data_IF_141058780231
#
_entry.id   IF_141058780231
#
_cell.length_a   1.000
_cell.length_b   1.000
_cell.length_c   1.000
_cell.angle_alpha   90.00
_cell.angle_beta   90.00
_cell.angle_gamma   90.00
#
_symmetry.space_group_name_H-M   'P 1'
#
loop_
_entity.id
_entity.type
_entity.pdbx_description
1 polymer ?
#
# COMPACT_ATOMS: atom_id res chain seq x y z
N UNK A 1 11.07 -5.67 4.40
CA UNK A 1 9.88 -6.08 3.51
C UNK A 1 10.15 -7.84 3.51
N UNK A 2 9.66 -8.61 4.17
CA UNK A 2 9.78 -9.99 4.38
C UNK A 2 8.61 -10.42 3.14
N UNK A 3 9.12 -11.29 1.98
CA UNK A 3 8.36 -11.54 1.21
C UNK A 3 7.91 -11.24 0.39
N UNK A 4 7.80 -11.24 -1.20
CA UNK A 4 7.14 -10.61 -2.73
C UNK A 4 5.61 -11.38 -1.93
N UNK A 5 4.55 -10.47 -1.86
CA UNK A 5 3.47 -11.35 -1.69
C UNK A 5 3.20 -12.77 -2.50
N UNK A 6 2.81 -13.56 -2.20
CA UNK A 6 2.66 -14.98 -3.11
C UNK A 6 1.06 -14.41 -4.01
N UNK A 7 1.47 -14.75 -5.35
CA UNK A 7 0.04 -14.69 -6.22
C UNK A 7 -1.41 -14.83 -4.88
N UNK A 8 -2.26 -14.05 -5.90
CA UNK A 8 -3.53 -14.10 -4.55
C UNK A 8 -3.74 -13.28 -3.03
N UNK A 9 -2.61 -13.28 -3.08
CA UNK A 9 -2.47 -12.44 -1.73
C UNK A 9 -2.70 -10.75 -1.54
N UNK A 10 -3.41 -10.30 -0.42
CA UNK A 10 -3.12 -8.67 -0.55
C UNK A 10 -2.86 -8.61 1.36
N UNK A 11 -2.34 -7.46 1.12
CA UNK A 11 -1.53 -6.93 2.56
C UNK A 11 -1.46 -5.39 2.52
N UNK A 12 -2.57 -5.13 3.84
CA UNK A 12 -2.55 -3.40 3.82
C UNK A 12 -0.84 -3.18 4.82
N UNK A 13 -0.36 -1.89 4.00
CA UNK A 13 1.07 -1.68 4.03
C UNK A 13 0.86 -0.23 4.49
N UNK A 14 1.56 0.13 6.08
CA UNK A 14 1.87 1.42 6.12
C UNK A 14 2.83 2.26 5.56
N UNK A 15 2.18 3.32 4.84
CA UNK A 15 3.39 4.23 4.27
C UNK A 15 3.91 5.42 4.81
N UNK A 16 3.05 6.12 5.56
CA UNK A 16 4.09 7.61 6.13
C UNK A 16 2.64 7.21 7.80
N UNK A 17 3.46 8.44 8.17
CA UNK A 17 2.56 9.01 9.75
C UNK A 17 2.47 10.25 10.02
N UNK A 18 1.71 11.11 9.62
CA UNK A 18 1.47 12.56 10.07
C UNK A 18 0.79 12.52 11.10
N UNK A 19 1.24 13.90 11.91
CA UNK A 19 0.10 13.89 13.37
C UNK A 19 -1.22 13.67 13.12
N UNK A 20 -1.86 14.13 11.80
CA UNK A 20 -3.27 14.10 11.29
C UNK A 20 -3.77 13.07 11.86
N UNK A 21 -5.45 13.34 12.47
CA UNK A 21 -5.92 12.44 12.89
C UNK A 21 -7.42 11.70 11.43
N UNK A 22 -6.32 11.13 10.74
CA UNK A 22 -7.34 10.82 9.77
C UNK A 22 -6.66 9.41 8.92
N UNK A 23 -7.42 8.73 7.88
CA UNK A 23 -6.66 7.82 7.46
C UNK A 23 -6.71 7.82 6.00
N UNK A 24 -6.01 7.89 4.97
CA UNK A 24 -5.26 7.86 3.20
C UNK A 24 -5.43 6.54 3.07
N UNK A 25 -6.15 5.50 2.51
CA UNK A 25 -5.36 4.07 2.19
C UNK A 25 -5.80 4.32 0.78
N UNK A 26 -4.45 4.46 0.14
CA UNK A 26 -4.41 3.90 -1.30
C UNK A 26 -4.78 2.03 -1.62
N UNK A 27 -5.75 2.11 -2.77
CA UNK A 27 -5.87 0.80 -3.75
C UNK A 27 -5.17 0.82 -4.98
N UNK A 28 -4.04 0.47 -5.74
CA UNK A 28 -3.92 0.59 -6.63
C UNK A 28 -4.54 -0.59 -7.59
N UNK A 29 -4.37 -0.25 -9.32
CA UNK A 29 -5.01 -0.91 -9.81
C UNK A 29 -4.16 -2.01 -10.98
N UNK A 30 -4.27 -2.60 -11.57
CA UNK A 30 -4.06 -3.98 -12.19
C UNK A 30 -2.71 -3.84 -12.79
N UNK A 31 -2.33 -2.05 -12.83
CA UNK A 31 -0.27 -2.16 -13.11
C UNK A 31 0.27 -2.93 -12.13
N UNK A 32 0.80 -4.12 -12.30
CA UNK A 32 1.21 -5.15 -11.48
C UNK A 32 2.16 -5.08 -11.19
N UNK A 33 2.85 -4.68 -10.01
CA UNK A 33 3.78 -4.12 -9.24
C UNK A 33 4.40 -5.74 -9.25
N UNK A 34 5.05 -6.17 -10.28
CA UNK A 34 5.46 -7.67 -10.21
C UNK A 34 6.43 -8.13 -9.82
N UNK A 35 7.25 -6.46 -9.44
CA UNK A 35 8.92 -6.63 -8.24
C UNK A 35 8.44 -5.47 -7.13
N UNK A 36 9.68 -5.44 -6.60
CA UNK A 36 9.80 -4.58 -5.79
C UNK A 36 10.18 -2.96 -6.31
N UNK A 37 10.60 -2.90 -7.21
CA UNK A 37 10.94 -1.75 -8.08
C UNK A 37 10.22 -0.96 -8.13
N UNK A 38 9.02 -1.41 -9.25
CA UNK A 38 7.23 -1.29 -9.50
C UNK A 38 6.95 -0.60 -7.69
N UNK A 39 7.02 -1.43 -6.53
CA UNK A 39 6.17 -1.16 -5.28
C UNK A 39 7.07 0.38 -4.85
N UNK A 40 8.13 0.47 -4.52
CA UNK A 40 8.68 1.21 -4.49
C UNK A 40 8.36 2.63 -5.16
N UNK A 41 8.62 2.69 -6.32
CA UNK A 41 7.88 3.76 -7.49
C UNK A 41 6.21 3.71 -7.25
N UNK A 42 5.73 3.35 -6.64
CA UNK A 42 4.38 3.76 -5.91
C UNK A 42 4.35 4.45 -5.06
N UNK A 43 5.07 3.82 -3.93
CA UNK A 43 5.19 4.20 -2.78
C UNK A 43 5.90 5.55 -2.93
N UNK A 44 6.78 5.78 -3.70
CA UNK A 44 7.28 7.05 -3.74
C UNK A 44 6.38 8.14 -4.30
N UNK A 45 5.74 8.05 -5.69
CA UNK A 45 4.58 8.58 -6.64
C UNK A 45 3.55 9.32 -5.17
N UNK A 46 3.40 8.16 -4.01
CA UNK A 46 2.24 8.76 -3.14
C UNK A 46 2.88 9.85 -1.85
N UNK A 47 4.00 9.11 -1.88
CA UNK A 47 4.76 10.17 -0.76
C UNK A 47 5.08 11.52 -1.48
N UNK A 48 5.37 11.75 -2.34
CA UNK A 48 5.73 13.26 -3.26
C UNK A 48 4.22 13.91 -3.63
N UNK A 49 3.13 13.53 -3.37
CA UNK A 49 2.08 13.62 -3.10
C UNK A 49 1.48 14.78 -1.55
N UNK A 50 2.11 13.81 -0.76
CA UNK A 50 2.50 14.17 0.87
C UNK A 50 1.08 14.29 1.46
N UNK A 51 0.28 13.33 1.20
CA UNK A 51 -1.06 13.09 1.97
C UNK A 51 -1.15 12.98 3.73
N UNK A 52 -1.91 13.95 4.26
CA UNK A 52 -1.70 14.27 5.52
C UNK A 52 -2.03 12.75 6.12
N UNK A 53 -1.83 12.86 7.89
CA UNK A 53 -2.72 11.63 8.40
C UNK A 53 -1.62 10.42 7.90
N UNK A 54 -2.23 9.15 8.47
CA UNK A 54 -1.81 7.70 8.39
C UNK A 54 -2.04 7.39 6.95
N UNK A 55 -1.43 6.96 6.49
CA UNK A 55 -1.16 6.63 5.17
C UNK A 55 -0.75 5.28 4.98
N UNK A 56 -1.74 4.72 4.56
CA UNK A 56 -1.82 2.98 3.74
C UNK A 56 -1.67 2.59 2.05
N UNK A 57 -1.49 1.60 2.60
CA UNK A 57 -1.19 1.28 0.65
C UNK A 57 -1.94 -0.61 1.21
N UNK A 58 -3.49 -0.31 -0.05
CA UNK A 58 -3.88 -1.95 0.03
C UNK A 58 -3.22 -2.38 -1.39
N UNK A 59 -1.56 -3.22 -0.70
CA UNK A 59 -0.77 -3.43 -1.93
C UNK A 59 -1.54 -5.06 -2.08
N UNK A 60 -2.19 -5.19 -3.47
CA UNK A 60 -2.22 -7.27 -3.63
C UNK A 60 -1.72 -7.46 -5.10
N UNK A 61 -1.88 -9.04 -5.42
CA UNK A 61 -1.08 -9.07 -6.11
C UNK A 61 -2.22 -10.36 -7.38
N UNK A 62 -2.36 -10.39 -8.61
CA UNK A 62 -3.62 -11.04 -9.26
C UNK A 62 -2.59 -12.82 -9.25
N UNK A 63 -3.45 -13.57 -9.27
CA UNK A 63 -2.91 -15.17 -10.06
C UNK A 63 -2.85 -15.33 -11.29
N UNK A 64 -1.71 -15.35 -11.64
CA UNK A 64 -0.84 -15.86 -13.22
C UNK A 64 -2.06 -16.62 -13.40
N UNK A 65 -1.81 -18.28 -13.14
CA UNK A 65 -2.13 -19.45 -13.52
C UNK A 65 -3.77 -19.46 -14.67
N UNK A 66 -3.92 -18.75 -15.28
CA UNK A 66 -5.20 -18.50 -15.93
C UNK A 66 -4.45 -18.35 -17.34
N UNK A 67 -2.56 -17.99 -17.36
CA UNK A 67 -2.16 -18.02 -18.55
C UNK A 67 -1.63 -18.98 -19.60
N UNK A 68 -2.00 -20.52 -19.30
CA UNK A 68 -2.16 -21.62 -19.93
C UNK A 68 -3.31 -21.94 -20.50
N UNK A 69 -4.36 -21.08 -20.64
CA UNK A 69 -5.86 -21.32 -21.37
C UNK A 69 -5.57 -20.34 -22.90
N UNK A 70 -4.70 -19.42 -22.61
CA UNK A 70 -4.89 -18.61 -23.80
C UNK A 70 -3.25 -18.65 -24.32
N UNK A 71 -3.50 -19.24 -25.40
CA UNK A 71 -2.11 -19.33 -26.01
C UNK A 71 -2.19 -17.97 -26.61
N UNK A 72 -1.16 -17.01 -25.98
CA UNK A 72 -0.38 -16.24 -26.49
C UNK A 72 0.08 -17.03 -28.15
N UNK A 73 -0.77 -16.41 -29.48
CA UNK A 73 -0.03 -16.67 -30.63
C UNK A 73 1.70 -16.53 -30.95
N UNK A 74 2.45 -17.91 -31.16
CA UNK A 74 3.70 -17.56 -30.73
C UNK A 74 3.67 -16.48 -32.67
N UNK A 75 3.96 -14.96 -32.63
CA UNK A 75 4.45 -14.39 -33.67
C UNK A 75 5.34 -14.71 -33.62
N UNK A 76 5.99 -14.99 -34.15
CA UNK A 76 7.02 -14.99 -35.38
C UNK A 76 7.73 -16.53 -36.07
N UNK A 77 7.47 -16.73 -36.69
CA UNK A 77 8.45 -17.38 -37.94
C UNK A 77 8.20 -16.48 -39.13
N UNK A 78 9.37 -16.31 -39.99
CA UNK A 78 9.43 -15.44 -40.75
C UNK A 78 9.05 -16.15 -41.69
N UNK A 79 7.98 -16.35 -42.86
CA UNK A 79 7.79 -17.01 -44.49
C UNK A 79 6.43 -16.68 -44.75
N UNK A 80 5.08 -16.99 -43.65
CA UNK A 80 3.80 -17.18 -43.95
C UNK A 80 3.07 -16.03 -44.01
N UNK A 81 2.56 -15.04 -45.13
CA UNK A 81 1.08 -14.32 -45.49
C UNK A 81 0.26 -15.40 -44.96
N UNK A 82 -0.54 -14.95 -43.80
CA UNK A 82 -1.73 -15.57 -43.32
C UNK A 82 -2.69 -14.22 -42.77
N UNK A 83 -3.99 -14.25 -43.47
CA UNK A 83 -4.23 -12.76 -43.23
C UNK A 83 -4.67 -12.92 -41.83
N UNK A 84 -4.51 -11.84 -41.48
CA UNK A 84 -5.03 -11.01 -40.48
C UNK A 84 -6.40 -11.02 -39.76
N UNK A 85 -6.65 -11.72 -38.59
CA UNK A 85 -8.13 -11.57 -37.94
C UNK A 85 -8.54 -10.19 -37.92
N UNK A 86 -9.28 -10.03 -38.35
CA UNK A 86 -10.05 -8.26 -38.70
C UNK A 86 -10.70 -7.45 -37.20
N UNK A 87 -9.72 -7.75 -35.97
CA UNK A 87 -10.53 -7.07 -35.04
C UNK A 87 -8.77 -6.65 -34.65
N UNK A 88 -7.69 -6.08 -34.94
CA UNK A 88 -6.63 -5.41 -34.84
C UNK A 88 -6.48 -4.07 -35.42
N UNK A 89 -6.37 -2.84 -34.45
CA UNK A 89 -6.59 -1.72 -35.58
C UNK A 89 -5.17 -1.40 -36.49
N UNK A 90 -5.66 -0.80 -37.49
CA UNK A 90 -4.19 0.06 -38.31
C UNK A 90 -3.99 0.95 -38.00
N UNK A 91 -2.57 0.82 -36.92
CA UNK A 91 -2.10 1.89 -36.27
C UNK A 91 -1.18 1.65 -36.43
N UNK A 92 0.43 2.31 -36.95
CA UNK A 92 1.94 1.88 -36.21
C UNK A 92 1.79 2.12 -34.85
N UNK A 93 1.60 1.12 -33.66
CA UNK A 93 2.41 0.76 -32.81
C UNK A 93 4.25 -0.21 -32.47
N UNK A 94 4.32 0.17 -31.87
CA UNK A 94 5.70 -0.51 -31.36
C UNK A 94 5.38 -2.11 -31.27
N UNK A 95 6.20 -2.90 -31.52
CA UNK A 95 6.25 -4.37 -31.00
C UNK A 95 5.99 -5.04 -29.23
N UNK A 96 6.19 -4.07 -28.69
CA UNK A 96 6.80 -3.97 -26.97
C UNK A 96 5.68 -3.31 -26.77
N UNK A 97 5.14 -2.37 -27.21
CA UNK A 97 3.46 -1.78 -26.95
C UNK A 97 2.17 -2.53 -27.00
N UNK A 98 2.09 -3.21 -28.36
CA UNK A 98 1.25 -4.12 -28.54
C UNK A 98 1.18 -5.55 -27.54
N UNK A 99 2.57 -5.76 -27.37
CA UNK A 99 2.88 -7.38 -26.44
C UNK A 99 2.32 -6.60 -25.21
N UNK A 100 2.64 -5.60 -24.75
CA UNK A 100 2.06 -4.94 -23.16
C UNK A 100 0.77 -4.80 -23.01
N UNK A 101 0.28 -4.04 -23.99
CA UNK A 101 -1.38 -4.10 -23.90
C UNK A 101 -2.39 -5.66 -23.86
N UNK A 102 -1.60 -6.44 -24.78
CA UNK A 102 -1.92 -7.79 -24.85
C UNK A 102 -1.85 -8.86 -23.69
N UNK A 103 -0.56 -8.71 -22.79
CA UNK A 103 -0.94 -8.91 -21.62
C UNK A 103 -1.46 -8.58 -20.51
N UNK A 104 -2.00 -7.33 -20.42
CA UNK A 104 -3.03 -6.44 -20.00
C UNK A 104 -4.45 -7.07 -20.05
N UNK A 105 -4.37 -7.04 -21.54
CA UNK A 105 -6.29 -7.63 -21.52
C UNK A 105 -6.12 -9.37 -21.41
N UNK A 106 -5.12 -9.89 -21.19
CA UNK A 106 -5.58 -11.53 -20.83
C UNK A 106 -5.53 -11.46 -19.59
N UNK A 107 -4.44 -10.30 -18.78
CA UNK A 107 -5.01 -10.73 -17.30
C UNK A 107 -6.00 -10.02 -16.90
N UNK A 108 -6.53 -8.67 -17.51
CA UNK A 108 -7.71 -7.88 -16.69
C UNK A 108 -9.15 -9.22 -15.89
N UNK A 109 -9.54 -9.93 -16.76
CA UNK A 109 -10.43 -10.36 -15.89
C UNK A 109 -10.37 -10.95 -14.51
N UNK A 110 -8.94 -12.13 -14.56
CA UNK A 110 -8.94 -12.46 -13.69
C UNK A 110 -8.74 -11.81 -12.08
N UNK A 111 -8.21 -10.32 -12.85
CA UNK A 111 -7.83 -8.99 -12.20
C UNK A 111 -9.08 -8.87 -11.36
N UNK A 112 -9.42 -8.51 -12.22
CA UNK A 112 -11.29 -8.41 -12.45
C UNK A 112 -11.81 -8.71 -10.92
N UNK A 113 -12.55 -9.71 -11.28
CA UNK A 113 -12.79 -10.73 -10.29
C UNK A 113 -11.85 -11.23 -9.07
N UNK A 114 -10.85 -10.94 -8.90
CA UNK A 114 -10.01 -10.34 -7.82
C UNK A 114 -10.23 -9.38 -6.89
N UNK A 115 -10.38 -8.09 -7.84
CA UNK A 115 -10.81 -6.64 -7.02
C UNK A 115 -11.96 -6.91 -6.26
N UNK A 116 -13.22 -7.62 -7.04
CA UNK A 116 -14.40 -8.08 -6.65
C UNK A 116 -14.23 -8.50 -4.88
N UNK A 117 -13.64 -9.48 -4.93
CA UNK A 117 -13.29 -10.61 -4.04
C UNK A 117 -12.49 -9.71 -2.71
N UNK A 118 -11.63 -9.22 -2.85
CA UNK A 118 -10.81 -8.09 -2.55
C UNK A 118 -12.04 -6.54 -1.90
N UNK A 119 -12.99 -6.56 -2.78
CA UNK A 119 -13.93 -5.45 -2.10
C UNK A 119 -14.71 -6.13 -0.95
N UNK A 120 -15.16 -6.95 -1.44
CA UNK A 120 -15.99 -8.32 -0.69
C UNK A 120 -15.59 -8.66 0.84
N UNK A 121 -13.96 -8.60 1.08
CA UNK A 121 -13.07 -8.86 2.38
C UNK A 121 -12.67 -7.43 2.65
N UNK A 122 -12.68 -6.45 1.71
CA UNK A 122 -11.90 -4.70 3.03
C UNK A 122 -12.51 -5.24 4.08
N UNK A 123 -13.50 -4.54 4.43
CA UNK A 123 -14.17 -4.64 5.85
C UNK A 123 -13.65 -5.67 6.82
N UNK A 124 -13.52 -6.79 6.44
CA UNK A 124 -12.85 -7.77 7.69
C UNK A 124 -11.38 -7.46 7.70
N UNK A 125 -10.79 -7.16 6.79
CA UNK A 125 -9.50 -6.42 6.65
C UNK A 125 -9.01 -5.22 7.44
N UNK A 126 -9.75 -4.59 7.40
CA UNK A 126 -9.76 -3.14 7.88
C UNK A 126 -9.90 -3.20 9.15
N UNK A 127 -11.01 -4.20 10.11
CA UNK A 127 -11.14 -4.34 11.07
C UNK A 127 -10.11 -5.03 12.24
N UNK A 128 -8.91 -5.74 11.54
CA UNK A 128 -7.96 -5.96 12.01
C UNK A 128 -6.79 -5.39 12.70
N UNK A 129 -7.02 -4.39 12.22
CA UNK A 129 -6.46 -2.84 12.72
C UNK A 129 -7.62 -1.92 13.29
N UNK A 130 -7.30 -1.76 14.64
CA UNK A 130 -8.25 -1.33 15.61
C UNK A 130 -8.12 0.88 14.94
N UNK A 131 -6.98 1.37 14.20
CA UNK A 131 -7.28 2.26 13.99
C UNK A 131 -7.85 2.97 13.05
N UNK A 132 -8.34 2.29 11.92
CA UNK A 132 -9.54 2.41 11.35
C UNK A 132 -10.27 2.44 11.67
N UNK A 133 -11.31 2.10 12.90
CA UNK A 133 -12.57 2.03 13.64
C UNK A 133 -11.97 3.17 14.26
N UNK A 134 -11.29 4.06 14.74
CA UNK A 134 -10.92 5.23 15.57
C UNK A 134 -10.86 6.34 14.80
N UNK A 135 -10.49 6.37 13.31
CA UNK A 135 -10.28 7.60 12.35
C UNK A 135 -11.15 7.84 11.55
N UNK A 136 -11.27 8.63 10.63
CA UNK A 136 -12.06 9.11 9.46
C UNK A 136 -11.16 8.43 8.51
N UNK A 137 -11.90 8.13 7.19
CA UNK A 137 -11.06 6.98 6.53
C UNK A 137 -11.23 7.91 5.16
N UNK A 138 -10.19 8.04 4.31
CA UNK A 138 -10.11 8.36 3.09
C UNK A 138 -9.99 7.00 2.10
N UNK A 139 -11.11 6.58 1.39
CA UNK A 139 -10.10 5.82 0.40
C UNK A 139 -9.78 6.29 -0.86
N UNK A 140 -8.77 5.67 -1.66
CA UNK A 140 -7.87 6.56 -2.66
C UNK A 140 -7.60 4.94 -3.69
N UNK A 141 -8.69 5.09 -4.98
CA UNK A 141 -8.42 3.33 -5.83
C UNK A 141 -8.44 4.40 -7.02
N UNK A 142 -7.51 4.29 -7.60
CA UNK A 142 -6.59 3.76 -8.63
C UNK A 142 -7.42 2.51 -9.70
N UNK A 143 -7.91 2.70 -11.13
CA UNK A 143 -8.22 1.58 -11.94
C UNK A 143 -9.37 0.46 -11.49
N UNK A 144 -8.74 -0.74 -11.19
CA UNK A 144 -9.35 -2.08 -10.41
C UNK A 144 -9.07 -1.53 -9.30
N UNK A 145 -8.64 -0.80 -8.28
CA UNK A 145 -8.35 -0.60 -7.03
C UNK A 145 -10.01 0.57 -7.25
N UNK A 146 -10.18 1.39 -8.11
CA UNK A 146 -11.63 1.87 -7.73
C UNK A 146 -12.90 0.64 -7.44
N UNK A 147 -12.29 -0.54 -8.54
CA UNK A 147 -13.31 -1.72 -8.55
C UNK A 147 -13.73 -2.21 -7.08
N UNK A 148 -12.26 -2.33 -6.27
CA UNK A 148 -12.29 -2.88 -4.47
C UNK A 148 -12.95 -2.02 -4.08
N UNK A 149 -13.28 -0.55 -3.94
CA UNK A 149 -13.80 0.59 -3.30
C UNK A 149 -15.29 0.32 -3.57
N UNK A 150 -15.80 0.10 -5.07
CA UNK A 150 -17.28 0.39 -5.57
C UNK A 150 -17.98 -0.86 -4.74
N UNK A 151 -17.37 -2.24 -4.70
CA UNK A 151 -18.16 -3.87 -4.14
C UNK A 151 -17.83 -3.15 -2.61
N UNK A 152 -16.85 -2.92 -2.32
CA UNK A 152 -16.44 -2.81 -0.25
C UNK A 152 -17.52 -1.97 -0.29
N UNK A 153 -18.33 -0.71 -0.84
CA UNK A 153 -19.62 0.32 -0.81
C UNK A 153 -20.77 -0.70 -0.42
N UNK A 154 -20.74 -1.38 -2.12
CA UNK A 154 -22.11 -1.78 -2.58
C UNK A 154 -22.55 -2.88 -1.36
N UNK A 155 -21.81 -4.73 -0.73
CA UNK A 155 -22.12 -5.29 -0.37
C UNK A 155 -21.85 -5.46 1.11
N UNK A 156 -21.65 -4.31 2.06
CA UNK A 156 -21.17 -3.95 3.20
C UNK A 156 -21.37 -2.42 4.10
N UNK A 157 -22.32 -2.71 4.74
CA UNK A 157 -22.28 -1.95 5.82
C UNK A 157 -21.16 -1.37 6.50
N UNK A 158 -21.02 -0.04 6.75
CA UNK A 158 -19.93 0.94 7.32
C UNK A 158 -19.60 1.33 8.11
N UNK A 159 -20.89 1.33 9.15
CA UNK A 159 -21.71 1.56 9.99
C UNK A 159 -20.31 1.70 11.18
N UNK A 160 -19.51 0.55 11.69
CA UNK A 160 -18.49 0.39 12.71
C UNK A 160 -16.91 1.28 12.40
N UNK A 161 -17.08 1.85 11.29
CA UNK A 161 -15.93 2.86 10.17
C UNK A 161 -16.44 4.36 10.09
N UNK A 162 -15.80 4.90 9.72
CA UNK A 162 -16.20 6.58 9.44
C UNK A 162 -15.38 6.91 8.38
N UNK A 163 -16.05 6.29 7.08
CA UNK A 163 -15.76 6.67 5.58
C UNK A 163 -15.61 8.06 5.51
N UNK A 164 -15.06 8.77 5.28
CA UNK A 164 -15.43 9.74 4.89
C UNK A 164 -15.23 10.46 3.62
N UNK A 165 -14.76 10.17 2.52
CA UNK A 165 -14.58 10.56 1.43
C UNK A 165 -13.70 9.16 0.57
N UNK A 166 -14.32 8.69 -0.85
CA UNK A 166 -14.04 8.33 -1.73
C UNK A 166 -13.80 9.18 -3.28
N UNK A 167 -12.33 8.57 -3.27
CA UNK A 167 -11.73 9.60 -4.66
C UNK A 167 -11.31 8.35 -5.78
N UNK A 168 -11.87 8.37 -6.66
CA UNK A 168 -11.73 7.37 -7.68
C UNK A 168 -11.05 8.31 -9.24
N UNK A 169 -9.97 7.27 -9.17
CA UNK A 169 -9.29 7.83 -10.09
C UNK A 169 -9.03 6.83 -11.61
N UNK A 170 -9.16 7.01 -13.09
CA UNK A 170 -9.48 6.33 -13.86
C UNK A 170 -9.92 4.88 -13.46
N UNK A 171 -11.49 5.08 -12.79
CA UNK A 171 -11.60 3.87 -12.42
C UNK A 171 -12.34 2.60 -12.97
N UNK A 172 -11.67 1.21 -12.91
CA UNK A 172 -12.22 0.21 -14.08
C UNK A 172 -13.39 -0.36 -13.30
N UNK A 173 -14.36 0.56 -13.27
CA UNK A 173 -15.65 -0.66 -12.54
C UNK A 173 -16.90 0.75 -13.25
N UNK A 174 -17.99 -0.33 -13.24
CA UNK A 174 -19.46 0.71 -14.25
C UNK A 174 -19.82 1.68 -13.96
N UNK A 175 -20.01 2.42 -14.57
CA UNK A 175 -20.61 3.60 -14.03
C UNK A 175 -21.85 4.17 -14.54
N UNK A 176 -22.52 2.76 -14.99
CA UNK A 176 -23.77 2.61 -14.66
C UNK A 176 -24.05 0.99 -14.39
N UNK A 177 -24.12 0.53 -13.33
CA UNK A 177 -24.40 -0.73 -12.93
C UNK A 177 -25.59 -0.81 -13.02
N UNK A 178 -26.13 -2.33 -14.13
CA UNK A 178 -27.13 -2.88 -14.07
C UNK A 178 -27.75 -3.68 -12.71
N UNK A 179 -26.73 -3.99 -11.72
CA UNK A 179 -26.77 -4.88 -10.53
C UNK A 179 -27.66 -3.57 -9.46
N UNK A 180 -28.36 -3.42 -9.18
CA UNK A 180 -28.86 -2.58 -8.13
C UNK A 180 -28.36 -3.13 -6.84
N UNK A 181 -27.60 -4.16 -6.12
CA UNK A 181 -26.87 -3.97 -5.55
C UNK A 181 -25.73 -3.63 -5.38
N UNK A 182 -25.30 -2.84 -6.63
CA UNK A 182 -23.93 -2.13 -6.68
C UNK A 182 -24.50 -0.96 -7.40
N UNK A 183 -25.74 -0.11 -7.08
CA UNK A 183 -25.84 0.97 -7.10
C UNK A 183 -25.16 2.36 -6.24
N UNK A 184 -25.05 3.60 -6.93
CA UNK A 184 -23.95 4.34 -6.53
C UNK A 184 -24.62 4.85 -5.61
N UNK A 185 -25.77 5.33 -5.23
CA UNK A 185 -26.52 5.62 -3.97
C UNK A 185 -26.36 4.74 -2.84
N UNK A 186 -26.53 3.40 -3.30
CA UNK A 186 -25.73 2.42 -1.79
C UNK A 186 -24.53 2.78 -1.68
N UNK A 187 -23.99 3.04 -2.60
CA UNK A 187 -22.04 3.14 -1.85
C UNK A 187 -22.08 4.92 -1.58
N UNK A 188 -23.18 5.80 -1.74
CA UNK A 188 -23.08 7.06 -1.26
C UNK A 188 -23.45 6.74 -0.24
N UNK A 189 -24.21 5.98 0.75
CA UNK A 189 -24.96 6.32 1.58
C UNK A 189 -24.45 5.71 2.70
N UNK A 190 -22.94 4.94 2.26
CA UNK A 190 -21.86 4.53 3.38
C UNK A 190 -21.09 5.69 3.83
N UNK A 191 -20.88 6.56 2.66
CA UNK A 191 -20.04 7.86 2.86
C UNK A 191 -20.63 8.91 3.53
N UNK A 192 -19.44 9.38 4.29
CA UNK A 192 -20.49 10.78 5.81
C UNK A 192 -19.76 12.01 4.79
N UNK A 193 -19.17 11.91 3.55
CA UNK A 193 -18.73 13.35 3.00
C UNK A 193 -18.59 12.92 1.59
N UNK A 194 -18.15 12.76 0.49
CA UNK A 194 -18.78 12.04 -0.97
C UNK A 194 -17.72 11.48 -1.58
N UNK A 195 -18.44 10.86 -2.73
CA UNK A 195 -17.55 10.33 -3.79
C UNK A 195 -16.89 11.33 -4.97
N UNK A 196 -16.00 11.30 -5.14
CA UNK A 196 -14.99 12.20 -6.10
C UNK A 196 -14.54 11.07 -7.27
N UNK A 197 -15.23 11.14 -8.48
CA UNK A 197 -15.03 10.46 -9.86
C UNK A 197 -13.97 11.03 -10.58
N UNK A 198 -12.71 10.89 -10.84
CA UNK A 198 -11.69 11.52 -11.62
C UNK A 198 -11.49 10.85 -12.58
N UNK A 199 -12.44 11.01 -14.06
CA UNK A 199 -12.35 10.44 -15.13
C UNK A 199 -11.96 11.54 -16.20
N UNK A 200 -11.18 10.67 -17.26
CA UNK A 200 -10.67 11.21 -18.90
C UNK A 200 -11.61 10.71 -19.89
N UNK A 201 -12.41 11.30 -20.79
CA UNK A 201 -12.80 10.90 -22.01
C UNK A 201 -11.38 10.47 -23.07
N UNK A 202 -10.15 10.41 -22.44
CA UNK A 202 -9.17 10.58 -23.46
C UNK A 202 -8.35 9.53 -22.71
N UNK A 203 -8.76 8.50 -21.95
CA UNK A 203 -7.88 7.59 -21.39
C UNK A 203 -8.10 6.21 -22.68
N UNK A 204 -6.67 6.02 -22.95
CA UNK A 204 -6.42 4.84 -24.02
C UNK A 204 -6.57 3.51 -23.16
N UNK A 205 -6.74 3.48 -22.18
CA UNK A 205 -6.86 1.88 -21.64
C UNK A 205 -7.56 1.44 -21.31
N UNK A 206 -8.58 2.17 -20.94
CA UNK A 206 -10.23 1.56 -20.29
C UNK A 206 -10.98 1.40 -21.18
N UNK A 207 -11.10 1.70 -22.84
CA UNK A 207 -11.71 1.31 -23.75
C UNK A 207 -11.99 0.25 -23.78
N UNK A 208 -10.57 -0.55 -24.08
CA UNK A 208 -9.99 -2.08 -24.45
C UNK A 208 -10.55 -3.10 -22.95
N UNK A 209 -10.48 -3.07 -21.68
CA UNK A 209 -10.61 -3.25 -20.67
C UNK A 209 -12.07 -3.51 -20.43
N UNK A 210 -12.87 -2.14 -20.56
CA UNK A 210 -13.96 -1.87 -19.63
C UNK A 210 -14.59 -0.20 -20.48
N UNK A 211 -15.63 -1.02 -21.25
CA UNK A 211 -16.43 0.34 -22.47
C UNK A 211 -17.16 1.36 -21.77
N UNK A 212 -17.47 0.90 -20.32
CA UNK A 212 -18.63 2.28 -20.09
C UNK A 212 -17.77 2.05 -17.86
N UNK A 213 -16.50 2.08 -17.79
CA UNK A 213 -16.05 2.33 -16.80
C UNK A 213 -16.38 4.09 -16.24
N UNK A 214 -16.43 3.86 -14.60
CA UNK A 214 -16.17 5.39 -14.14
C UNK A 214 -15.13 6.27 -14.54
N UNK A 215 -13.81 5.38 -15.26
CA UNK A 215 -12.62 6.19 -15.32
C UNK A 215 -12.38 6.49 -17.18
N UNK A 216 -13.82 6.63 -17.89
CA UNK A 216 -13.32 7.16 -19.06
C UNK A 216 -15.27 7.69 -19.03
N UNK A 217 -16.01 7.40 -18.23
CA UNK A 217 -17.20 8.26 -17.97
C UNK A 217 -17.45 8.84 -16.96
N UNK A 218 -18.93 9.77 -16.97
CA UNK A 218 -19.45 10.66 -15.54
C UNK A 218 -20.14 9.43 -15.17
N UNK A 219 -19.91 9.00 -13.41
CA UNK A 219 -20.99 8.24 -12.63
C UNK A 219 -22.67 8.62 -13.61
N UNK A 220 -23.50 7.80 -13.72
CA UNK A 220 -24.74 7.96 -14.41
C UNK A 220 -25.77 8.00 -13.27
N UNK A 221 -25.63 8.33 -12.04
CA UNK A 221 -26.56 8.61 -11.06
C UNK A 221 -26.49 10.59 -10.14
N UNK A 222 -27.54 10.21 -10.69
CA UNK A 222 -27.46 11.92 -9.74
C UNK A 222 -27.33 11.88 -8.35
N UNK A 223 -26.65 12.24 -8.11
CA UNK A 223 -26.66 12.12 -5.72
C UNK A 223 -25.55 13.38 -5.58
N UNK A 224 -26.12 14.19 -4.62
CA UNK A 224 -25.48 15.94 -4.25
C UNK A 224 -23.83 14.80 -3.91
N UNK A 225 -23.43 13.63 -3.20
CA UNK A 225 -22.62 13.07 -2.72
C UNK A 225 -21.57 12.78 -3.71
N UNK A 226 -22.02 12.90 -4.98
CA UNK A 226 -21.41 11.95 -5.99
C UNK A 226 -20.64 13.34 -7.10
N UNK A 227 -19.99 13.37 -6.98
CA UNK A 227 -18.79 14.31 -8.02
C UNK A 227 -17.91 14.08 -8.96
N UNK A 228 -18.41 14.26 -10.82
CA UNK A 228 -17.92 14.17 -11.90
C UNK A 228 -17.03 14.87 -11.84
N UNK A 229 -15.57 14.74 -12.47
CA UNK A 229 -14.63 15.68 -13.23
C UNK A 229 -13.70 15.12 -13.79
N UNK A 230 -14.01 15.80 -15.49
CA UNK A 230 -13.40 15.59 -16.69
C UNK A 230 -12.05 16.01 -16.41
N UNK A 231 -10.94 14.87 -16.55
CA UNK A 231 -9.50 15.70 -16.71
C UNK A 231 -9.54 15.10 -18.48
N UNK A 232 -9.41 15.92 -19.35
CA UNK A 232 -9.93 15.82 -20.72
C UNK A 232 -8.43 15.38 -20.98
N UNK A 233 -7.25 15.89 -20.69
CA UNK A 233 -6.14 15.48 -21.33
C UNK A 233 -5.23 14.79 -20.87
N UNK A 234 -5.93 13.99 -20.26
CA UNK A 234 -5.02 12.79 -19.20
C UNK A 234 -5.80 11.28 -19.65
N UNK A 235 -4.28 10.82 -19.77
CA UNK A 235 -4.21 9.24 -20.37
C UNK A 235 -3.96 8.40 -19.02
N UNK A 236 -4.40 7.13 -18.95
CA UNK A 236 -4.76 5.97 -17.94
C UNK A 236 -3.35 6.18 -16.85
N UNK A 237 -1.93 6.61 -17.17
CA UNK A 237 -1.35 6.54 -16.30
C UNK A 237 -1.14 7.84 -15.61
N UNK A 238 -1.26 8.89 -16.33
CA UNK A 238 -0.89 10.29 -15.65
C UNK A 238 -1.74 10.77 -14.56
N UNK A 239 -2.55 9.75 -14.22
CA UNK A 239 -2.84 10.24 -12.58
C UNK A 239 -2.05 9.67 -11.57
N UNK A 240 -1.32 9.02 -12.02
CA UNK A 240 0.05 8.35 -10.82
C UNK A 240 1.02 9.38 -11.35
N UNK A 241 1.55 9.43 -12.31
CA UNK A 241 2.75 11.13 -12.24
C UNK A 241 2.71 12.19 -11.82
N UNK A 242 1.18 12.53 -12.16
CA UNK A 242 0.40 13.93 -11.66
C UNK A 242 -0.14 13.71 -10.16
N UNK A 243 -0.04 12.92 -9.32
CA UNK A 243 -0.80 12.70 -8.40
C UNK A 243 -1.37 13.92 -7.73
N UNK A 244 0.15 14.90 -7.43
CA UNK A 244 -0.53 15.81 -6.43
C UNK A 244 -1.12 16.55 -6.98
N UNK A 245 -1.51 16.94 -8.28
CA UNK A 245 -2.28 18.13 -8.70
C UNK A 245 -3.71 17.20 -8.92
N UNK A 246 -3.73 16.44 -9.33
CA UNK A 246 -5.22 15.04 -9.27
C UNK A 246 -5.99 16.00 -8.21
N UNK A 247 -4.87 15.03 -7.05
CA UNK A 247 -5.89 15.36 -5.79
C UNK A 247 -6.20 16.41 -5.38
N UNK A 248 -5.46 17.64 -5.68
CA UNK A 248 -5.70 18.92 -5.41
C UNK A 248 -6.81 19.44 -6.08
N UNK A 249 -6.82 18.92 -7.23
CA UNK A 249 -7.97 19.54 -7.97
C UNK A 249 -9.56 18.52 -7.78
N UNK A 250 -9.28 17.79 -8.00
CA UNK A 250 -10.73 16.90 -7.66
C UNK A 250 -10.95 17.02 -6.16
N UNK A 251 -10.14 16.58 -4.83
CA UNK A 251 -10.68 16.37 -4.05
C UNK A 251 -10.55 17.98 -3.24
N UNK A 252 -11.68 18.61 -3.13
CA UNK A 252 -11.66 19.63 -1.93
C UNK A 252 -10.73 20.07 -0.70
N UNK A 253 -10.99 18.51 0.05
CA UNK A 253 -10.19 18.23 1.24
C UNK A 253 -8.64 18.00 1.22
N UNK A 254 -8.45 17.62 0.13
CA UNK A 254 -7.05 17.40 0.18
C UNK A 254 -6.31 18.56 0.57
N UNK A 255 -5.28 18.22 1.57
CA UNK A 255 -4.24 19.08 1.92
C UNK A 255 -2.90 18.19 2.16
N UNK A 256 -2.03 18.84 1.79
CA UNK A 256 -0.62 18.25 1.96
C UNK A 256 -0.27 18.52 3.59
N UNK A 257 0.41 17.23 4.05
CA UNK A 257 0.99 17.35 5.71
C UNK A 257 1.91 18.76 5.46
N UNK A 258 2.22 19.31 5.92
CA UNK A 258 3.73 20.08 6.02
C UNK A 258 4.27 19.70 7.07
N UNK A 259 4.26 18.57 7.35
CA UNK A 259 5.30 18.09 8.51
C UNK A 259 5.14 15.90 8.33
N UNK A 260 4.92 16.07 6.55
CA UNK A 260 5.13 14.53 6.05
C UNK A 260 6.86 14.12 6.23
N UNK A 261 6.70 13.92 7.32
CA UNK A 261 8.52 13.00 7.70
C UNK A 261 8.06 11.66 6.37
N UNK A 262 8.47 11.49 5.99
CA UNK A 262 8.79 10.46 5.15
C UNK A 262 9.39 9.82 6.47
N UNK A 263 8.53 9.33 6.79
CA UNK A 263 8.69 7.66 7.48
C UNK A 263 8.88 6.80 6.62
N UNK A 264 10.45 6.12 6.12
CA UNK A 264 10.14 5.04 5.35
C UNK A 264 10.55 3.94 6.72
N UNK A 265 9.36 3.36 7.34
CA UNK A 265 9.47 2.66 8.20
C UNK A 265 10.65 0.93 7.42
N UNK A 266 11.86 1.42 8.19
CA UNK A 266 12.48 0.42 7.94
C UNK A 266 12.13 -1.16 9.02
N UNK A 267 11.72 -1.85 8.35
CA UNK A 267 11.54 -3.25 9.04
C UNK A 267 13.39 -3.59 9.66
N UNK A 268 13.00 -3.81 11.07
CA UNK A 268 14.53 -4.13 11.64
C UNK A 268 13.97 -5.03 12.43
N UNK A 269 14.50 -6.36 12.35
CA UNK A 269 14.49 -7.13 13.77
C UNK A 269 15.26 -7.24 14.51
N UNK A 270 14.60 -6.79 15.83
CA UNK A 270 14.91 -6.81 17.33
C UNK A 270 16.47 -7.67 17.28
N UNK A 271 17.26 -6.78 17.81
CA UNK A 271 18.63 -7.52 17.96
C UNK A 271 18.53 -8.62 19.05
N UNK A 272 18.44 -8.51 19.83
CA UNK A 272 17.91 -9.60 20.67
C UNK A 272 16.77 -10.79 21.09
N UNK A 273 15.14 -10.40 20.63
CA UNK A 273 14.20 -11.45 20.21
C UNK A 273 14.09 -11.56 19.21
N UNK A 274 14.70 -11.13 18.01
CA UNK A 274 14.22 -11.17 16.35
C UNK A 274 12.95 -10.71 16.25
N UNK A 275 12.09 -10.31 17.04
CA UNK A 275 10.64 -9.55 16.78
C UNK A 275 10.92 -8.37 15.79
N UNK A 276 10.32 -8.46 14.86
CA UNK A 276 9.92 -7.04 14.01
C UNK A 276 10.08 -6.18 14.32
N UNK A 277 10.36 -4.84 14.39
CA UNK A 277 9.98 -3.98 14.85
C UNK A 277 10.31 -2.71 13.34
N UNK A 278 8.56 -1.64 13.48
CA UNK A 278 9.00 -0.91 12.45
C UNK A 278 9.45 0.19 13.14
N UNK A 279 11.00 0.93 12.86
CA UNK A 279 11.12 2.01 12.93
C UNK A 279 11.52 2.83 11.90
N UNK A 280 10.98 4.21 12.37
CA UNK A 280 11.30 5.32 11.63
C UNK A 280 12.14 6.41 11.94
N UNK A 281 11.63 7.64 11.82
CA UNK A 281 12.85 8.99 11.72
C UNK A 281 12.98 8.61 13.24
N UNK A 282 12.30 8.67 14.38
CA UNK A 282 12.35 8.61 15.94
C UNK A 282 14.00 7.93 16.24
N UNK A 283 14.78 8.46 17.39
CA UNK A 283 15.92 8.30 18.06
C UNK A 283 15.57 7.32 18.26
N UNK A 284 14.61 6.66 19.27
CA UNK A 284 14.15 5.82 19.90
C UNK A 284 13.15 5.01 19.97
N UNK A 285 13.52 3.85 20.06
CA UNK A 285 12.64 2.54 20.53
C UNK A 285 12.39 1.47 21.32
N UNK A 286 11.22 1.28 21.53
CA UNK A 286 11.07 0.01 22.57
C UNK A 286 10.57 -1.26 21.60
N UNK A 287 11.42 -1.89 22.00
CA UNK A 287 10.88 -3.73 21.38
C UNK A 287 9.63 -3.97 22.49
N UNK A 288 8.94 -4.13 21.62
CA UNK A 288 7.10 -4.75 22.53
C UNK A 288 6.88 -6.12 22.95
N UNK A 289 8.23 -6.74 22.70
CA UNK A 289 8.31 -8.16 23.12
C UNK A 289 9.14 -8.35 24.30
N UNK A 290 10.02 -7.17 23.88
CA UNK A 290 11.31 -7.91 25.31
C UNK A 290 11.78 -6.74 26.18
N UNK A 291 10.77 -5.39 25.94
CA UNK A 291 10.71 -4.15 26.76
C UNK A 291 12.05 -3.65 26.39
N UNK A 292 13.20 -3.89 25.79
CA UNK A 292 14.43 -3.05 25.91
C UNK A 292 14.25 -2.38 24.46
N UNK A 293 14.69 -0.99 25.30
CA UNK A 293 14.93 0.07 24.26
C UNK A 293 16.16 0.22 23.63
N UNK A 294 16.00 0.96 22.35
CA UNK A 294 17.26 0.69 21.28
C UNK A 294 16.90 2.17 20.57
N UNK A 295 17.95 2.90 19.64
CA UNK A 295 18.53 4.01 19.11
C UNK A 295 18.72 3.63 17.30
N UNK A 296 18.30 4.13 16.29
CA UNK A 296 18.86 4.24 15.13
C UNK A 296 19.94 4.87 15.03
N UNK A 297 21.26 4.42 14.66
CA UNK A 297 22.08 4.73 13.94
C UNK A 297 22.28 4.07 12.96
N UNK A 298 23.39 4.95 12.29
CA UNK A 298 23.45 4.57 10.96
C UNK A 298 22.64 3.30 9.55
N UNK A 299 21.43 3.10 9.90
CA UNK A 299 20.53 1.78 9.87
C UNK A 299 20.75 0.77 10.76
N UNK A 300 21.22 0.61 11.57
CA UNK A 300 21.38 -0.30 12.68
C UNK A 300 20.89 0.08 14.05
N UNK A 301 20.29 -1.01 14.68
CA UNK A 301 19.47 -0.78 16.21
C UNK A 301 20.62 -0.72 17.19
N UNK A 302 20.70 0.42 18.03
CA UNK A 302 21.59 0.06 19.55
C UNK A 302 20.92 -0.01 20.56
N UNK A 303 21.22 -0.88 21.90
CA UNK A 303 20.72 -0.50 22.88
C UNK A 303 20.45 0.69 23.66
N UNK A 304 19.61 1.10 24.54
CA UNK A 304 19.29 2.26 25.12
C UNK A 304 19.03 1.54 26.61
N UNK A 305 19.34 2.00 28.02
CA UNK A 305 20.76 2.66 28.16
C UNK A 305 21.98 1.68 27.41
N UNK A 306 22.72 2.73 27.17
CA UNK A 306 24.29 2.24 27.72
C UNK A 306 24.13 1.70 29.31
N UNK A 307 24.26 0.47 29.76
CA UNK A 307 24.20 0.18 30.76
C UNK A 307 25.35 0.53 31.65
N UNK A 308 25.86 1.10 31.77
CA UNK A 308 27.18 1.59 32.65
C UNK A 308 26.82 1.02 33.38
N UNK A 309 27.79 -0.02 33.93
CA UNK A 309 27.71 -0.90 34.78
C UNK A 309 29.57 -0.86 35.50
N UNK A 310 29.51 -0.34 36.58
CA UNK A 310 30.43 -0.41 37.28
C UNK A 310 31.04 -2.30 37.69
N UNK A 311 31.80 -2.66 37.53
CA UNK A 311 32.36 -3.63 38.21
C UNK A 311 32.50 -3.99 39.55
N UNK A 312 31.88 -4.45 40.38
CA UNK A 312 31.49 -4.44 41.41
C UNK A 312 32.53 -4.67 42.62
N UNK A 313 33.85 -5.31 41.74
CA UNK A 313 35.18 -5.45 42.04
C UNK A 313 36.09 -4.49 42.30
N UNK A 314 36.30 -3.43 41.34
CA UNK A 314 37.17 -2.68 40.86
C UNK A 314 36.63 -1.43 40.34
N UNK A 315 35.56 -1.10 39.94
CA UNK A 315 34.88 0.21 39.91
C UNK A 315 34.97 0.46 38.46
N UNK A 316 35.44 -0.13 37.67
CA UNK A 316 35.40 0.04 36.12
C UNK A 316 34.30 0.16 35.85
N UNK A 317 34.19 1.40 34.87
CA UNK A 317 33.00 1.36 34.14
C UNK A 317 32.63 0.83 33.03
N UNK A 318 31.86 -0.26 32.60
CA UNK A 318 31.97 -1.32 31.65
C UNK A 318 30.13 -1.25 31.35
N UNK A 319 30.27 -0.89 29.50
CA UNK A 319 28.94 -1.12 28.75
C UNK A 319 28.77 -2.37 28.14
N UNK A 320 28.44 -3.25 28.87
CA UNK A 320 27.87 -5.20 28.57
C UNK A 320 26.65 -4.83 27.46
N UNK A 321 26.77 -5.80 26.70
CA UNK A 321 25.11 -5.81 26.58
C UNK A 321 24.25 -6.32 27.72
N UNK A 322 22.75 -6.66 27.68
CA UNK A 322 21.75 -6.87 28.54
C UNK A 322 22.00 -8.42 28.18
N UNK A 323 21.89 -9.35 29.49
CA UNK A 323 21.60 -10.60 29.58
C UNK A 323 22.85 -11.62 28.76
N UNK A 324 23.72 -11.42 29.78
CA UNK A 324 25.52 -12.19 29.16
C UNK A 324 26.52 -11.61 30.62
N UNK A 325 27.00 -13.22 30.29
CA UNK A 325 28.25 -13.43 30.83
C UNK A 325 29.55 -12.61 30.17
N UNK A 326 29.68 -11.82 31.57
CA UNK A 326 31.64 -10.83 31.35
C UNK A 326 32.83 -10.96 31.75
N UNK A 327 33.95 -10.69 31.21
CA UNK A 327 35.02 -10.57 32.00
C UNK A 327 35.23 -9.02 32.31
N UNK A 328 35.64 -9.23 33.54
CA UNK A 328 36.24 -7.36 33.61
C UNK A 328 37.46 -7.70 33.15
N UNK A 329 37.59 -6.52 31.88
CA UNK A 329 39.26 -6.56 31.84
C UNK A 329 39.86 -6.33 32.70
N UNK A 330 40.04 -5.33 33.48
CA UNK A 330 41.25 -5.32 34.93
C UNK A 330 41.26 -6.05 35.81
N UNK A 331 39.81 -6.52 35.86
CA UNK A 331 40.26 -7.64 37.32
C UNK A 331 39.80 -9.15 36.84
N UNK A 332 39.44 -9.17 35.96
CA UNK A 332 39.69 -10.40 35.46
C UNK A 332 37.94 -11.44 35.96
N UNK A 333 37.69 -10.73 36.90
CA UNK A 333 36.45 -11.52 37.28
C UNK A 333 34.96 -11.08 36.42
N UNK A 334 34.11 -12.46 36.31
CA UNK A 334 33.41 -12.95 36.06
C UNK A 334 31.98 -12.02 36.41
N UNK A 335 30.92 -11.54 35.76
CA UNK A 335 29.88 -11.26 36.06
C UNK A 335 29.21 -11.35 35.05
N UNK A 336 28.14 -11.42 35.31
CA UNK A 336 26.55 -11.49 34.57
C UNK A 336 25.51 -10.31 35.05
N UNK A 337 24.94 -9.94 33.79
CA UNK A 337 24.38 -8.56 33.70
C UNK A 337 22.87 -9.43 33.13
N UNK A 338 21.81 -9.49 34.36
CA UNK A 338 20.35 -10.13 33.95
C UNK A 338 19.45 -8.52 34.27
N UNK A 339 19.07 -8.62 33.43
CA UNK A 339 17.55 -7.58 33.16
C UNK A 339 17.72 -5.95 33.63
N UNK A 340 19.35 -5.59 33.91
CA UNK A 340 19.84 -4.45 34.35
C UNK A 340 20.60 -4.38 35.84
N UNK A 341 20.35 -5.82 36.37
CA UNK A 341 20.83 -6.47 37.44
C UNK A 341 22.42 -7.13 37.28
N UNK A 342 23.51 -6.30 37.86
CA UNK A 342 24.83 -7.14 37.90
C UNK A 342 25.06 -7.92 39.25
N UNK A 343 25.51 -9.60 38.68
CA UNK A 343 26.04 -11.06 39.55
C UNK A 343 26.85 -10.95 39.47
N UNK A 344 27.99 -10.81 40.35
CA UNK A 344 29.31 -10.80 40.46
C UNK A 344 29.72 -12.41 40.07
N UNK A 345 30.69 -12.99 39.89
CA UNK A 345 31.21 -14.57 40.57
C UNK A 345 32.89 -14.13 40.72
N UNK A 346 33.53 -13.98 41.79
CA UNK A 346 35.12 -14.46 41.83
C UNK A 346 35.42 -15.06 40.85
N UNK A 347 36.63 -14.67 40.15
CA UNK A 347 37.65 -15.83 39.24
C UNK A 347 37.53 -16.83 40.17
N UNK A 348 37.60 -17.94 39.27
CA UNK A 348 38.18 -19.51 40.01
C UNK A 348 39.45 -19.58 39.92
N UNK A 349 39.74 -19.13 40.90
CA UNK A 349 41.48 -19.70 41.61
C UNK A 349 42.24 -20.71 40.54
#
# INVERSE_FOLDING_TARGET
>A
MPGILTEGQSKLIPISWGPEREINLFIPGLETLDDREQLDGLVHRILRARPRGKVYLLFWRVFHGWESALSVPQYAQPGKRRKQPSFLPCGEFDVPTYAHLALKLARYPGARSYAEELGWSLKQRLSREPIFKRLPINLIGYSLGARVIHYALAVSTWDEFRIQDCVMLAGATPADPDDEALDWNVCASEIHGRIYNGYSTQDSALPWIASDAVGNSAIRVRNPKIVNHNFRSFDHGDYWDKLEVVLSELWPRFRQSKNALVTRRHEISCPHCKTTLYVGNDSHYVCQACELSFELRDGYLHYLPHYDVECPHCHLELSPQPDGEYACERCEGGFEVRKGDVYYYPAKE
#
